data_IF_314018058903
#
_entry.id   IF_314018058903
#
_cell.length_a   1.000
_cell.length_b   1.000
_cell.length_c   1.000
_cell.angle_alpha   90.00
_cell.angle_beta   90.00
_cell.angle_gamma   90.00
#
_symmetry.space_group_name_H-M   'P 1'
#
loop_
_entity.id
_entity.type
_entity.pdbx_description
1 polymer ?
#
# COMPACT_ATOMS: atom_id res chain seq x y z
N UNK A 1 -33.44 50.93 65.57
CA UNK A 1 -34.49 50.58 65.27
C UNK A 1 -34.73 50.05 63.83
N UNK A 2 -35.13 49.42 62.96
CA UNK A 2 -35.23 49.11 61.38
C UNK A 2 -33.99 48.78 61.02
N UNK A 3 -33.55 47.30 60.87
CA UNK A 3 -34.33 46.39 60.40
C UNK A 3 -33.46 45.84 58.96
N UNK A 4 -32.81 45.11 57.96
CA UNK A 4 -32.56 44.61 57.17
C UNK A 4 -33.52 43.92 56.34
N UNK A 5 -34.09 43.68 55.20
CA UNK A 5 -34.04 42.56 54.45
C UNK A 5 -33.55 41.93 53.25
N UNK A 6 -32.77 40.74 53.31
CA UNK A 6 -32.98 40.16 52.42
C UNK A 6 -32.20 40.17 51.16
N UNK A 7 -31.29 39.33 50.46
CA UNK A 7 -30.79 38.82 49.16
C UNK A 7 -31.42 38.09 48.62
N UNK A 8 -31.80 37.86 47.70
CA UNK A 8 -32.76 36.96 46.93
C UNK A 8 -31.81 36.30 45.65
N UNK A 9 -31.59 35.12 46.04
CA UNK A 9 -31.08 34.15 45.03
C UNK A 9 -32.42 34.08 43.64
N UNK A 10 -31.28 33.94 42.44
CA UNK A 10 -32.19 33.55 41.03
C UNK A 10 -30.93 32.74 40.72
N UNK A 11 -31.24 31.65 40.45
CA UNK A 11 -31.05 30.69 39.38
C UNK A 11 -29.82 30.98 38.09
N UNK A 12 -28.88 30.45 38.26
CA UNK A 12 -28.32 30.18 36.75
C UNK A 12 -29.01 28.74 36.39
N UNK A 13 -29.29 28.21 35.17
CA UNK A 13 -29.60 27.01 34.98
C UNK A 13 -28.80 26.81 33.44
N UNK A 14 -27.55 25.93 33.36
CA UNK A 14 -26.91 25.09 32.44
C UNK A 14 -27.67 25.30 31.09
N UNK A 15 -27.56 25.50 29.82
CA UNK A 15 -27.79 24.89 28.91
C UNK A 15 -26.62 24.51 28.00
N UNK A 16 -26.28 23.13 27.68
CA UNK A 16 -25.04 22.89 26.93
C UNK A 16 -25.71 22.88 25.39
N UNK A 17 -25.22 23.41 24.55
CA UNK A 17 -25.30 23.60 23.27
C UNK A 17 -24.61 22.66 22.71
N UNK A 18 -24.89 21.45 21.73
CA UNK A 18 -23.67 20.87 21.12
C UNK A 18 -23.37 21.46 20.07
N UNK A 19 -22.25 21.61 19.81
CA UNK A 19 -21.30 21.96 19.12
C UNK A 19 -20.74 21.52 17.72
N UNK A 20 -21.32 21.47 16.49
CA UNK A 20 -21.27 20.46 15.37
C UNK A 20 -19.85 20.62 14.52
N UNK A 21 -18.99 19.64 15.51
CA UNK A 21 -17.61 19.77 14.42
C UNK A 21 -17.51 19.42 13.03
N UNK A 22 -17.58 20.78 12.30
CA UNK A 22 -17.25 20.45 10.69
C UNK A 22 -15.67 20.18 10.39
N UNK A 23 -15.62 18.90 9.75
CA UNK A 23 -14.18 18.29 9.09
C UNK A 23 -13.66 19.02 8.25
N UNK A 24 -13.26 20.27 7.91
CA UNK A 24 -12.37 20.75 7.03
C UNK A 24 -11.67 20.33 6.44
N UNK A 25 -11.53 19.73 4.71
CA UNK A 25 -10.76 19.22 4.15
C UNK A 25 -9.46 20.35 3.57
N UNK A 26 -8.16 20.57 4.10
CA UNK A 26 -6.92 21.17 3.29
C UNK A 26 -6.98 20.68 1.93
N UNK A 27 -6.18 21.06 1.23
CA UNK A 27 -5.93 20.80 -0.41
C UNK A 27 -4.63 21.00 -0.15
N UNK A 28 -3.35 20.00 0.18
CA UNK A 28 -2.12 20.19 -0.37
C UNK A 28 -1.47 20.49 -1.71
N UNK A 29 -0.99 21.45 -2.21
CA UNK A 29 -0.79 21.59 -3.47
C UNK A 29 0.76 21.17 -3.65
N UNK A 30 1.19 19.75 -4.08
CA UNK A 30 2.48 19.29 -4.29
C UNK A 30 2.78 19.72 -5.74
N UNK A 31 3.38 20.91 -5.71
CA UNK A 31 4.16 21.84 -7.14
C UNK A 31 5.55 21.79 -7.52
N UNK A 32 5.90 20.46 -7.41
CA UNK A 32 7.33 20.06 -7.83
C UNK A 32 7.39 20.40 -9.05
N UNK A 33 8.70 20.99 -10.12
CA UNK A 33 8.69 21.13 -11.21
C UNK A 33 8.99 20.06 -12.40
N UNK A 34 8.74 20.51 -13.12
CA UNK A 34 8.54 19.36 -14.42
C UNK A 34 10.02 18.98 -14.82
N UNK A 35 10.66 17.91 -14.80
CA UNK A 35 11.89 17.74 -15.69
C UNK A 35 11.45 17.38 -17.39
N UNK A 36 11.93 17.64 -18.03
CA UNK A 36 11.31 17.56 -19.80
C UNK A 36 12.32 16.40 -19.35
N UNK A 37 11.75 15.23 -20.03
CA UNK A 37 12.80 14.38 -21.38
C UNK A 37 12.64 14.54 -22.91
N UNK A 38 13.71 14.92 -23.31
CA UNK A 38 13.67 15.00 -24.59
C UNK A 38 14.00 13.78 -25.41
N UNK A 39 12.90 13.48 -26.27
CA UNK A 39 13.06 12.33 -27.41
C UNK A 39 13.48 13.10 -28.39
N UNK A 40 14.30 12.06 -29.01
CA UNK A 40 14.81 12.74 -30.83
C UNK A 40 13.77 11.55 -31.87
N UNK A 41 13.76 11.78 -32.93
CA UNK A 41 13.24 10.53 -33.67
C UNK A 41 14.33 9.95 -34.55
N UNK A 42 14.01 8.73 -35.04
CA UNK A 42 14.64 7.39 -35.81
C UNK A 42 15.26 7.77 -37.40
N UNK A 43 15.75 7.21 -37.75
CA UNK A 43 15.83 6.82 -39.58
C UNK A 43 16.38 6.00 -39.78
N UNK A 44 16.41 5.09 -41.04
CA UNK A 44 16.93 3.47 -41.68
C UNK A 44 16.40 4.15 -43.07
N UNK A 45 17.01 2.74 -43.84
CA UNK A 45 18.10 1.86 -44.04
C UNK A 45 19.18 2.46 -44.71
N UNK A 46 19.99 1.51 -45.59
CA UNK A 46 20.14 0.23 -46.15
C UNK A 46 20.70 -1.16 -45.62
N UNK A 47 20.54 -2.38 -45.60
CA UNK A 47 20.40 -2.74 -46.84
C UNK A 47 21.30 -4.17 -47.60
N UNK A 48 21.75 -5.06 -47.32
CA UNK A 48 22.48 -6.18 -48.23
C UNK A 48 23.31 -7.24 -47.81
N UNK A 49 22.60 -8.24 -48.30
CA UNK A 49 23.50 -9.23 -47.57
C UNK A 49 23.40 -10.51 -46.76
N UNK A 50 22.99 -11.39 -46.17
CA UNK A 50 23.03 -12.71 -46.99
C UNK A 50 24.54 -13.56 -46.14
N UNK A 51 24.75 -15.04 -45.84
CA UNK A 51 23.34 -16.25 -46.50
C UNK A 51 23.20 -17.21 -45.02
N UNK A 52 21.73 -18.18 -45.23
CA UNK A 52 21.85 -19.24 -45.07
C UNK A 52 22.37 -20.10 -43.72
N UNK A 53 21.90 -20.90 -42.94
CA UNK A 53 20.91 -21.85 -43.78
C UNK A 53 20.00 -22.03 -42.70
N UNK A 54 18.50 -23.18 -43.54
CA UNK A 54 17.80 -23.56 -43.21
C UNK A 54 17.07 -24.77 -43.65
N UNK A 55 16.11 -25.48 -43.08
CA UNK A 55 16.33 -27.43 -42.11
C UNK A 55 16.05 -27.69 -43.55
N UNK A 56 14.46 -28.44 -43.56
CA UNK A 56 13.03 -28.64 -42.85
C UNK A 56 13.02 -29.91 -42.29
N UNK A 57 11.79 -30.01 -41.89
CA UNK A 57 10.66 -31.01 -41.09
C UNK A 57 9.35 -30.89 -41.76
N UNK A 58 8.98 -32.04 -42.22
CA UNK A 58 7.88 -32.05 -42.75
C UNK A 58 7.29 -33.88 -42.35
N UNK A 59 6.25 -34.16 -42.06
CA UNK A 59 4.87 -34.14 -42.23
C UNK A 59 4.65 -34.91 -43.66
N UNK A 60 3.59 -36.03 -43.51
CA UNK A 60 2.10 -35.83 -44.22
C UNK A 60 1.58 -37.56 -44.07
N UNK A 61 0.45 -37.55 -44.17
CA UNK A 61 -0.32 -38.43 -44.21
C UNK A 61 -0.57 -39.76 -45.31
N UNK A 62 -1.15 -40.60 -44.76
CA UNK A 62 -1.71 -41.36 -45.79
C UNK A 62 -2.62 -41.23 -47.06
N UNK A 63 -2.59 -42.14 -48.36
CA UNK A 63 -3.59 -42.31 -48.32
C UNK A 63 -3.83 -44.14 -48.88
N UNK A 64 -4.50 -44.81 -49.53
CA UNK A 64 -4.37 -46.42 -50.22
C UNK A 64 -5.14 -46.19 -51.40
N UNK A 65 -5.19 -47.36 -51.88
CA UNK A 65 -6.63 -48.11 -52.73
C UNK A 65 -6.42 -49.56 -53.23
N UNK A 66 -6.81 -50.39 -53.32
CA UNK A 66 -7.32 -51.83 -54.14
C UNK A 66 -6.32 -52.50 -55.04
N UNK A 67 -6.47 -53.75 -54.95
CA UNK A 67 -5.38 -54.74 -55.90
C UNK A 67 -5.29 -56.22 -55.79
N UNK A 68 -6.53 -56.81 -56.23
CA UNK A 68 -6.44 -58.27 -56.13
C UNK A 68 -6.07 -58.45 -58.24
N UNK A 69 -5.61 -59.81 -58.16
CA UNK A 69 -6.23 -61.19 -57.67
C UNK A 69 -5.47 -62.37 -58.52
N UNK A 70 -5.47 -63.63 -58.21
CA UNK A 70 -4.94 -64.65 -58.56
C UNK A 70 -4.52 -65.59 -57.90
N UNK A 71 -4.38 -67.15 -58.09
CA UNK A 71 -4.73 -68.32 -57.40
C UNK A 71 -3.97 -69.22 -58.80
N UNK A 72 -2.68 -70.25 -58.37
CA UNK A 72 -3.82 -71.32 -58.72
C UNK A 72 -3.20 -72.54 -57.62
N UNK A 73 -3.55 -73.67 -57.20
CA UNK A 73 -3.51 -75.07 -57.16
C UNK A 73 -1.57 -75.24 -56.43
N UNK A 74 -2.09 -76.37 -55.33
CA UNK A 74 -2.86 -77.42 -54.83
C UNK A 74 -2.30 -79.05 -55.27
N UNK A 75 -2.16 -79.55 -55.09
CA UNK A 75 -1.56 -81.42 -55.08
C UNK A 75 -0.76 -81.61 -54.26
N UNK A 76 -1.06 -82.15 -52.86
CA UNK A 76 -1.95 -83.59 -51.97
C UNK A 76 -0.91 -85.11 -52.45
N UNK A 77 -0.92 -85.54 -51.60
CA UNK A 77 -0.13 -87.03 -51.71
C UNK A 77 0.01 -87.27 -50.22
N UNK A 78 -0.60 -88.28 -49.53
CA UNK A 78 -0.34 -89.16 -48.46
C UNK A 78 0.02 -90.91 -49.46
N UNK A 79 0.74 -91.29 -48.49
CA UNK A 79 -0.49 -92.61 -48.16
C UNK A 79 0.00 -93.46 -46.94
N UNK A 80 -1.36 -94.23 -46.44
CA UNK A 80 -0.84 -94.92 -45.49
C UNK A 80 0.01 -95.79 -44.83
N UNK A 81 -0.26 -96.50 -43.64
CA UNK A 81 -0.22 -97.81 -42.84
C UNK A 81 1.03 -97.83 -42.10
N UNK A 82 0.80 -98.56 -40.86
CA UNK A 82 1.92 -98.73 -39.79
C UNK A 82 2.35 -100.42 -39.74
N UNK A 83 3.07 -100.89 -39.07
CA UNK A 83 3.04 -101.66 -38.13
C UNK A 83 3.18 -102.03 -36.83
N UNK A 84 3.08 -102.52 -36.17
CA UNK A 84 2.97 -102.20 -34.54
C UNK A 84 5.19 -103.52 -34.34
N UNK A 85 5.22 -102.92 -32.49
CA UNK A 85 6.58 -103.07 -32.02
C UNK A 85 6.67 -103.20 -30.67
N UNK A 86 7.18 -103.77 -29.94
CA UNK A 86 6.76 -103.85 -28.51
C UNK A 86 7.45 -102.34 -27.59
N UNK A 87 8.32 -101.62 -27.96
CA UNK A 87 8.97 -100.78 -27.68
C UNK A 87 8.12 -99.67 -27.18
N UNK A 88 6.65 -99.72 -27.70
CA UNK A 88 5.84 -98.65 -27.23
C UNK A 88 5.39 -98.85 -25.70
N UNK A 89 5.84 -100.04 -25.32
CA UNK A 89 5.00 -100.17 -23.95
C UNK A 89 5.99 -99.39 -23.08
N UNK A 90 7.55 -99.88 -23.05
CA UNK A 90 8.57 -99.06 -22.58
C UNK A 90 8.13 -97.70 -22.86
N UNK A 91 8.20 -97.04 -23.93
CA UNK A 91 7.74 -95.70 -24.12
C UNK A 91 6.70 -95.45 -23.31
N UNK A 92 5.77 -95.91 -23.29
CA UNK A 92 4.69 -95.34 -22.78
C UNK A 92 4.68 -95.25 -21.12
N UNK A 93 5.56 -96.23 -20.81
CA UNK A 93 5.68 -96.32 -19.09
C UNK A 93 6.60 -94.99 -18.80
N UNK A 94 7.78 -95.00 -19.40
CA UNK A 94 8.18 -93.47 -19.39
C UNK A 94 7.44 -92.51 -19.75
N UNK A 95 6.92 -92.29 -20.86
CA UNK A 95 5.13 -91.08 -20.90
C UNK A 95 4.54 -91.02 -19.83
N UNK A 96 4.10 -91.86 -19.25
CA UNK A 96 3.37 -92.33 -17.52
C UNK A 96 3.72 -91.78 -16.99
N UNK A 97 4.93 -92.54 -16.85
CA UNK A 97 6.05 -91.47 -15.12
C UNK A 97 5.89 -89.98 -15.84
N UNK A 98 6.47 -89.82 -16.89
CA UNK A 98 6.92 -88.43 -17.15
C UNK A 98 5.84 -87.20 -16.70
N UNK A 99 4.02 -88.02 -17.29
CA UNK A 99 3.02 -87.37 -17.04
C UNK A 99 2.64 -87.57 -15.27
N UNK A 100 2.78 -88.09 -14.61
CA UNK A 100 2.68 -88.39 -13.62
C UNK A 100 3.39 -87.67 -12.53
N UNK A 101 4.75 -87.05 -13.14
CA UNK A 101 5.93 -86.13 -12.31
C UNK A 101 5.58 -85.33 -12.59
N UNK A 102 5.06 -84.81 -13.98
CA UNK A 102 4.36 -83.58 -14.67
C UNK A 102 3.52 -82.88 -13.60
N UNK A 103 2.08 -84.21 -13.73
CA UNK A 103 1.35 -83.97 -12.61
C UNK A 103 1.07 -83.73 -11.75
N UNK A 104 2.26 -84.41 -10.87
CA UNK A 104 2.63 -84.42 -9.13
C UNK A 104 3.22 -83.06 -9.63
N UNK A 105 4.37 -82.62 -9.84
CA UNK A 105 4.84 -80.94 -10.36
C UNK A 105 4.02 -80.13 -9.79
N UNK A 106 3.18 -80.24 -11.23
CA UNK A 106 1.84 -79.34 -11.18
C UNK A 106 0.96 -79.18 -9.75
N UNK A 107 0.28 -80.12 -9.27
CA UNK A 107 0.28 -80.69 -8.38
C UNK A 107 0.84 -79.74 -6.41
N UNK A 108 1.75 -80.33 -6.90
CA UNK A 108 2.52 -79.75 -5.49
C UNK A 108 3.27 -77.98 -5.68
N UNK A 109 2.97 -77.39 -7.09
CA UNK A 109 3.21 -76.41 -7.39
C UNK A 109 2.06 -75.54 -7.24
N UNK A 110 0.70 -76.18 -7.23
CA UNK A 110 -0.54 -75.95 -7.49
C UNK A 110 -0.68 -75.83 -5.66
N UNK A 111 -0.67 -76.63 -5.31
CA UNK A 111 -0.72 -76.92 -3.10
C UNK A 111 0.50 -76.30 -2.93
N UNK A 112 1.66 -76.16 -3.27
CA UNK A 112 2.69 -74.91 -2.37
C UNK A 112 2.16 -73.41 -2.91
N UNK A 113 1.45 -73.57 -3.96
CA UNK A 113 0.62 -71.71 -4.28
C UNK A 113 -0.62 -71.99 -4.22
N UNK A 114 -1.36 -72.66 -3.26
CA UNK A 114 -2.56 -72.55 -2.49
C UNK A 114 -2.64 -72.66 -1.13
N UNK A 115 -1.26 -73.38 -0.65
CA UNK A 115 -0.69 -72.70 0.79
C UNK A 115 -0.19 -71.44 0.89
N UNK A 116 0.56 -70.61 -0.41
CA UNK A 116 0.55 -69.44 0.03
C UNK A 116 -0.43 -69.27 -0.18
N UNK A 117 -1.76 -69.11 0.93
CA UNK A 117 -3.44 -68.20 0.76
C UNK A 117 -3.51 -67.29 1.72
N UNK A 118 -2.21 -66.64 1.05
CA UNK A 118 -2.15 -64.89 1.98
C UNK A 118 -2.31 -64.00 0.88
N UNK A 119 -2.84 -64.20 -0.13
CA UNK A 119 -2.87 -63.56 -1.21
C UNK A 119 -4.54 -62.92 -1.63
N UNK A 120 -5.24 -64.09 -1.06
CA UNK A 120 -6.67 -63.54 -1.02
C UNK A 120 -7.18 -62.71 -0.41
N UNK A 121 -6.67 -62.79 0.78
CA UNK A 121 -7.01 -61.18 2.00
C UNK A 121 -6.22 -60.34 0.98
N UNK A 122 -5.13 -60.11 0.78
CA UNK A 122 -4.47 -58.92 -0.04
C UNK A 122 -5.07 -57.93 -0.75
N UNK A 123 -5.59 -58.21 -1.67
CA UNK A 123 -7.12 -57.26 -2.77
C UNK A 123 -7.50 -56.37 -1.79
N UNK A 124 -8.44 -56.35 -1.49
CA UNK A 124 -9.43 -55.74 -0.61
C UNK A 124 -8.56 -54.81 -0.28
N UNK A 125 -7.99 -55.25 1.00
CA UNK A 125 -7.29 -54.54 2.12
C UNK A 125 -6.19 -53.34 1.27
N UNK A 126 -5.18 -53.79 -0.31
CA UNK A 126 -4.57 -52.66 -0.50
C UNK A 126 -5.51 -51.84 -1.23
N UNK A 127 -6.23 -52.39 -2.15
CA UNK A 127 -7.29 -51.21 -2.55
C UNK A 127 -7.97 -50.41 -1.61
N UNK A 128 -8.10 -50.55 0.01
CA UNK A 128 -8.71 -50.03 0.44
C UNK A 128 -7.16 -49.14 1.15
N UNK A 129 -6.13 -49.56 1.51
CA UNK A 129 -5.13 -48.79 1.75
C UNK A 129 -4.54 -48.03 0.90
N UNK A 130 -4.83 -48.24 -0.60
CA UNK A 130 -4.10 -46.69 -1.56
C UNK A 130 -5.17 -45.74 -1.33
N UNK A 131 -6.35 -46.47 -1.25
CA UNK A 131 -8.01 -45.24 -1.24
C UNK A 131 -7.47 -44.50 0.07
N UNK A 132 -7.43 -44.91 1.45
CA UNK A 132 -6.98 -43.86 2.48
C UNK A 132 -5.45 -43.31 2.18
N UNK A 133 -5.05 -43.75 1.83
CA UNK A 133 -3.41 -43.08 1.43
C UNK A 133 -3.90 -41.81 0.59
N UNK A 134 -5.08 -42.18 -0.58
CA UNK A 134 -5.26 -41.16 -1.46
C UNK A 134 -6.37 -39.72 -0.62
N UNK A 135 -7.24 -40.53 0.12
CA UNK A 135 -8.03 -40.06 1.24
C UNK A 135 -7.24 -38.84 2.60
N UNK A 136 -6.15 -39.75 2.68
CA UNK A 136 -5.28 -39.03 3.58
C UNK A 136 -4.26 -37.74 3.13
N UNK A 137 -3.69 -38.22 1.71
CA UNK A 137 -3.20 -36.82 1.03
C UNK A 137 -4.12 -35.86 0.65
N UNK A 138 -5.32 -36.11 -0.01
CA UNK A 138 -6.39 -35.38 -0.37
C UNK A 138 -6.81 -34.14 1.15
N UNK A 139 -6.58 -34.81 2.61
CA UNK A 139 -7.43 -34.15 3.42
C UNK A 139 -5.71 -33.55 3.88
N UNK A 140 -4.17 -33.79 4.07
CA UNK A 140 -3.62 -33.30 4.16
C UNK A 140 -3.18 -31.41 3.50
N UNK A 141 -3.71 -32.00 1.50
CA UNK A 141 -3.62 -31.17 0.72
C UNK A 141 -4.88 -30.21 0.94
N UNK A 142 -5.59 -29.88 1.83
CA UNK A 142 -7.09 -29.77 2.12
C UNK A 142 -6.62 -28.58 3.41
N UNK A 143 -5.93 -29.74 4.34
CA UNK A 143 -5.52 -28.53 5.35
C UNK A 143 -4.34 -27.89 5.29
N UNK A 144 -3.31 -27.85 4.02
CA UNK A 144 -2.33 -27.30 4.11
C UNK A 144 -3.16 -26.13 2.70
N UNK A 145 -3.90 -26.23 1.85
CA UNK A 145 -4.87 -24.92 0.98
C UNK A 145 -5.74 -23.95 2.27
N UNK A 146 -6.03 -24.52 3.01
CA UNK A 146 -6.51 -24.03 4.05
C UNK A 146 -5.63 -23.34 5.02
N UNK A 147 -4.44 -23.50 5.84
CA UNK A 147 -3.49 -22.56 6.27
C UNK A 147 -3.00 -21.98 5.30
N UNK A 148 -2.83 -21.69 4.26
CA UNK A 148 -2.05 -20.84 3.00
C UNK A 148 -3.06 -19.77 2.68
N UNK A 149 -4.32 -20.44 2.92
CA UNK A 149 -5.31 -18.63 2.40
C UNK A 149 -5.29 -17.97 3.85
N UNK A 150 -5.36 -18.87 4.88
CA UNK A 150 -5.14 -18.17 6.45
C UNK A 150 -3.70 -17.42 6.54
N UNK A 151 -2.81 -17.87 6.17
CA UNK A 151 -1.77 -17.06 5.78
C UNK A 151 -1.62 -16.27 4.86
N UNK A 152 -2.23 -16.19 3.30
CA UNK A 152 -2.49 -14.62 2.71
C UNK A 152 -3.39 -13.88 3.26
N UNK A 153 -4.53 -14.13 3.70
CA UNK A 153 -5.10 -13.30 4.50
C UNK A 153 -4.68 -12.58 5.56
N UNK A 154 -4.03 -13.01 6.59
CA UNK A 154 -3.01 -12.36 7.60
C UNK A 154 -2.39 -11.49 6.43
N UNK A 155 -1.44 -12.07 5.75
CA UNK A 155 -0.39 -11.17 5.34
C UNK A 155 -1.75 -9.58 4.50
N UNK A 156 -2.36 -9.88 3.63
CA UNK A 156 -2.99 -8.93 3.18
C UNK A 156 -3.51 -7.85 4.21
N UNK A 157 -3.87 -8.80 5.36
CA UNK A 157 -4.87 -7.88 6.81
C UNK A 157 -3.76 -6.69 7.08
N UNK A 158 -2.26 -7.81 7.70
CA UNK A 158 -1.53 -6.68 7.75
C UNK A 158 -0.26 -5.74 7.13
N UNK A 159 -0.42 -5.92 5.65
CA UNK A 159 -0.15 -4.84 4.72
C UNK A 159 -1.09 -4.00 4.41
N UNK A 160 -2.14 -3.89 4.54
CA UNK A 160 -3.52 -3.29 4.98
C UNK A 160 -3.65 -2.19 6.34
N UNK A 161 -3.75 -2.48 7.55
CA UNK A 161 -3.16 -2.06 8.48
C UNK A 161 -1.80 -1.41 8.55
N UNK A 162 -0.37 -1.92 7.83
CA UNK A 162 0.75 -0.83 7.52
C UNK A 162 0.67 0.15 6.71
N UNK A 163 -0.49 -0.17 5.75
CA UNK A 163 0.25 1.02 4.22
C UNK A 163 -0.67 1.89 5.24
N UNK A 164 -1.96 1.84 5.95
CA UNK A 164 -2.92 2.94 6.63
C UNK A 164 -2.17 3.45 7.84
N UNK A 165 -1.62 2.83 8.17
CA UNK A 165 -0.39 3.38 10.00
C UNK A 165 0.44 4.13 9.15
N UNK A 166 1.10 3.75 8.19
CA UNK A 166 2.28 4.94 7.02
C UNK A 166 1.57 6.23 6.48
N UNK A 167 0.41 6.46 6.11
CA UNK A 167 -0.32 7.23 5.61
C UNK A 167 -1.38 8.01 6.59
N UNK A 168 -1.39 7.34 7.89
CA UNK A 168 -1.42 8.33 8.81
C UNK A 168 -0.49 9.20 9.56
N UNK A 169 0.64 8.49 9.89
CA UNK A 169 2.37 9.00 10.09
C UNK A 169 2.51 10.13 9.09
N UNK A 170 2.29 10.05 7.96
CA UNK A 170 2.60 11.31 6.91
C UNK A 170 1.70 12.31 6.92
N UNK A 171 0.17 11.89 7.40
CA UNK A 171 -0.59 13.20 7.67
C UNK A 171 -0.20 14.35 8.75
N UNK A 172 -0.03 12.84 10.20
CA UNK A 172 0.45 13.58 11.45
C UNK A 172 1.75 14.28 10.89
N UNK A 173 2.92 14.13 10.47
CA UNK A 173 4.04 14.86 9.96
C UNK A 173 3.90 15.92 9.23
N UNK A 174 2.57 16.01 8.36
CA UNK A 174 2.53 17.40 7.78
C UNK A 174 2.02 18.35 8.25
N UNK A 175 0.73 17.60 9.72
CA UNK A 175 0.40 18.14 10.01
C UNK A 175 0.97 19.16 11.11
N UNK A 176 1.84 18.32 11.90
CA UNK A 176 2.99 18.83 12.63
C UNK A 176 4.00 19.85 12.16
N UNK A 177 4.48 19.75 10.79
CA UNK A 177 5.20 20.14 10.16
C UNK A 177 4.71 21.71 9.47
N UNK A 178 3.53 22.01 9.66
CA UNK A 178 2.75 23.02 8.91
C UNK A 178 2.23 23.99 10.54
N UNK A 179 2.15 23.23 11.96
CA UNK A 179 2.14 24.16 13.16
C UNK A 179 3.59 24.15 13.59
N UNK A 180 4.51 23.65 12.79
CA UNK A 180 5.99 23.93 13.31
C UNK A 180 6.28 25.25 12.65
N UNK A 181 5.85 25.40 11.64
CA UNK A 181 6.25 26.15 10.09
C UNK A 181 7.00 26.02 9.45
N UNK A 182 7.26 24.53 9.61
CA UNK A 182 8.65 24.56 8.41
C UNK A 182 7.98 23.59 7.26
N UNK A 183 6.93 23.51 7.23
CA UNK A 183 6.13 23.15 6.04
C UNK A 183 5.23 24.37 5.61
N UNK A 184 5.46 24.61 4.03
CA UNK A 184 4.54 26.16 3.57
C UNK A 184 2.96 25.44 3.80
N UNK A 185 2.33 26.67 3.89
CA UNK A 185 0.53 26.46 4.34
C UNK A 185 -0.26 27.18 3.21
N UNK A 186 -1.48 27.02 3.22
CA UNK A 186 -2.47 27.79 1.86
C UNK A 186 -4.13 27.30 2.80
N UNK A 187 -4.25 28.77 2.61
CA UNK A 187 -6.04 28.71 3.17
C UNK A 187 -6.72 30.00 3.22
N UNK A 188 -7.89 30.36 3.49
CA UNK A 188 -8.19 31.63 4.12
C UNK A 188 -7.64 32.19 4.67
N UNK A 189 -7.61 33.95 4.53
CA UNK A 189 -7.01 34.46 5.39
C UNK A 189 -7.08 36.02 5.12
N UNK A 190 -5.92 36.89 5.62
CA UNK A 190 -6.18 38.34 5.35
C UNK A 190 -3.97 38.72 4.98
N UNK A 191 -4.76 39.25 3.98
CA UNK A 191 -3.42 40.72 4.32
C UNK A 191 -3.30 41.82 4.28
N UNK A 192 -2.13 42.14 5.20
CA UNK A 192 -2.27 43.14 6.52
C UNK A 192 -1.09 43.95 6.06
N UNK A 193 -1.20 45.32 5.68
CA UNK A 193 -0.23 46.06 5.60
C UNK A 193 0.06 47.12 6.50
N UNK A 194 1.03 47.45 6.89
CA UNK A 194 1.35 48.40 7.72
C UNK A 194 2.96 49.61 7.65
N UNK A 195 1.54 50.81 7.29
CA UNK A 195 2.82 51.89 6.88
C UNK A 195 3.16 53.14 8.13
N UNK A 196 4.36 52.84 8.71
CA UNK A 196 5.18 53.54 9.86
C UNK A 196 6.04 54.66 9.05
N UNK A 197 5.85 56.19 8.39
CA UNK A 197 6.15 56.92 7.74
C UNK A 197 6.90 58.02 8.34
N UNK A 198 7.07 57.96 9.71
CA UNK A 198 7.63 58.94 11.10
C UNK A 198 8.57 57.90 11.48
N UNK A 199 8.37 56.32 11.01
CA UNK A 199 9.43 55.29 12.07
C UNK A 199 9.34 55.35 13.58
N UNK A 200 7.72 55.15 13.94
CA UNK A 200 7.77 55.60 15.26
C UNK A 200 7.17 53.87 15.86
N UNK A 201 6.87 52.89 15.04
CA UNK A 201 6.40 51.59 15.60
C UNK A 201 8.08 51.12 16.15
N UNK A 202 7.71 50.24 17.42
CA UNK A 202 8.94 49.52 18.10
C UNK A 202 8.28 48.27 17.74
N UNK A 203 9.28 47.39 18.32
CA UNK A 203 8.88 45.58 18.28
C UNK A 203 7.80 45.75 18.70
N UNK A 204 7.49 46.40 20.24
CA UNK A 204 6.57 45.98 21.07
C UNK A 204 5.17 45.79 19.85
N UNK A 205 5.07 47.18 19.64
CA UNK A 205 3.64 47.19 18.53
C UNK A 205 3.90 46.60 17.34
N UNK A 206 4.25 46.02 17.12
CA UNK A 206 4.25 45.04 15.91
C UNK A 206 4.09 43.44 16.47
N UNK A 207 4.43 43.04 17.21
CA UNK A 207 4.45 41.88 18.39
C UNK A 207 3.16 41.50 18.57
N UNK A 208 2.31 42.97 19.44
CA UNK A 208 0.96 43.05 19.28
C UNK A 208 0.04 42.62 18.36
N UNK A 209 0.47 43.31 17.11
CA UNK A 209 -0.53 42.27 15.78
C UNK A 209 -0.18 40.83 15.85
N UNK A 210 0.83 40.57 16.38
CA UNK A 210 0.75 39.12 16.01
C UNK A 210 -0.15 38.27 17.19
N UNK A 211 0.43 38.82 18.31
CA UNK A 211 -0.70 38.02 19.08
C UNK A 211 -1.93 38.30 19.28
N UNK A 212 -2.41 39.32 18.85
CA UNK A 212 -3.65 39.48 18.54
C UNK A 212 -4.33 38.85 17.26
N UNK A 213 -3.46 38.31 16.21
CA UNK A 213 -3.49 37.09 14.98
C UNK A 213 -4.08 36.08 15.89
N UNK A 214 -3.09 35.55 16.66
CA UNK A 214 -3.07 34.14 17.56
C UNK A 214 -4.18 34.21 18.58
N UNK A 215 -4.80 35.29 19.01
CA UNK A 215 -5.60 35.46 19.86
C UNK A 215 -7.41 34.76 18.94
N UNK A 216 -7.23 35.71 18.01
CA UNK A 216 -8.36 35.30 16.55
C UNK A 216 -8.34 34.13 16.27
N UNK A 217 -7.14 33.33 16.41
CA UNK A 217 -7.30 32.06 16.08
C UNK A 217 -6.51 31.99 14.39
N UNK A 218 -5.44 32.60 14.12
CA UNK A 218 -4.23 32.66 13.65
C UNK A 218 -3.67 31.40 13.36
N UNK A 219 -3.55 29.86 12.07
CA UNK A 219 -3.12 28.63 12.19
C UNK A 219 -1.59 28.85 11.45
N UNK A 220 -1.49 30.06 10.63
CA UNK A 220 0.18 30.62 10.00
C UNK A 220 -0.03 31.90 9.93
N UNK A 221 0.97 32.33 10.41
CA UNK A 221 1.26 33.71 10.21
C UNK A 221 2.95 33.98 9.46
N UNK A 222 3.13 34.41 8.74
CA UNK A 222 4.70 35.16 7.73
C UNK A 222 4.33 36.47 8.14
N UNK A 223 5.33 37.47 8.57
CA UNK A 223 5.56 38.77 8.97
C UNK A 223 6.41 39.33 7.86
N UNK A 224 6.66 39.84 6.83
CA UNK A 224 8.00 40.37 5.68
C UNK A 224 8.10 39.14 4.99
N UNK A 225 9.69 38.81 5.37
CA UNK A 225 9.77 37.50 4.79
C UNK A 225 10.62 36.77 5.49
N UNK A 226 9.96 36.04 6.82
CA UNK A 226 10.08 35.47 8.47
C UNK A 226 8.43 34.77 8.47
N UNK A 227 8.84 33.68 8.90
CA UNK A 227 7.73 32.49 9.11
C UNK A 227 7.75 32.85 10.77
N UNK A 228 6.31 33.32 11.37
CA UNK A 228 5.94 32.96 12.77
C UNK A 228 6.01 31.77 13.32
N UNK A 229 7.00 31.63 14.29
CA UNK A 229 6.64 30.65 15.00
C UNK A 229 6.79 30.64 16.53
N UNK A 230 6.44 29.60 17.27
CA UNK A 230 6.48 29.98 18.94
C UNK A 230 7.49 30.54 19.46
N UNK A 231 8.36 30.36 19.07
CA UNK A 231 10.07 30.78 19.45
C UNK A 231 10.55 32.29 18.71
N UNK A 232 9.13 33.05 17.83
CA UNK A 232 10.08 34.26 17.05
C UNK A 232 10.07 35.45 18.00
N UNK A 233 10.97 36.11 18.04
CA UNK A 233 11.54 37.30 18.38
C UNK A 233 11.49 38.27 17.82
N UNK A 234 10.85 39.41 18.24
CA UNK A 234 10.63 40.82 18.15
C UNK A 234 12.08 41.46 18.46
N UNK A 235 13.13 42.50 18.48
CA UNK A 235 14.18 42.83 18.17
C UNK A 235 14.28 44.34 17.73
N UNK A 236 15.20 44.83 18.63
CA UNK A 236 15.84 46.31 17.67
C UNK A 236 15.33 47.37 18.31
N UNK A 237 14.88 48.43 17.65
CA UNK A 237 14.64 49.40 18.22
C UNK A 237 13.18 50.32 17.22
N UNK A 238 12.31 51.25 17.31
CA UNK A 238 11.64 52.32 16.63
C UNK A 238 12.69 52.32 14.70
N UNK A 239 11.89 52.23 13.57
CA UNK A 239 13.21 52.37 12.66
C UNK A 239 13.75 51.31 11.86
N UNK A 240 14.46 50.53 13.31
CA UNK A 240 15.15 49.58 12.58
C UNK A 240 14.91 48.19 13.43
N UNK A 241 13.61 47.46 13.11
CA UNK A 241 12.98 46.25 13.86
C UNK A 241 13.30 44.86 13.69
N UNK A 242 13.88 43.87 14.02
CA UNK A 242 14.44 42.88 13.47
C UNK A 242 13.43 41.79 14.35
N UNK A 243 13.31 40.91 13.32
CA UNK A 243 12.30 39.58 13.63
C UNK A 243 13.26 38.48 13.00
N UNK A 244 13.56 37.51 14.69
CA UNK A 244 14.27 36.56 13.84
C UNK A 244 15.46 36.39 13.55
N UNK A 245 16.25 37.85 13.71
CA UNK A 245 17.48 38.47 13.72
C UNK A 245 17.43 39.70 11.46
N UNK A 246 16.39 38.67 11.17
CA UNK A 246 15.82 39.52 9.71
C UNK A 246 15.73 41.21 10.26
N UNK A 247 16.43 42.08 9.58
CA UNK A 247 15.89 43.62 9.91
C UNK A 247 14.80 43.55 8.73
N UNK A 248 13.87 44.45 9.18
CA UNK A 248 12.76 44.83 8.28
C UNK A 248 12.22 46.32 8.98
N UNK A 249 12.25 47.15 7.71
CA UNK A 249 11.37 48.13 7.16
C UNK A 249 10.08 48.78 7.28
N UNK A 250 9.49 49.76 6.88
CA UNK A 250 8.12 49.83 6.94
C UNK A 250 7.98 50.26 5.35
N UNK A 251 7.42 50.14 4.33
CA UNK A 251 5.99 49.47 4.87
C UNK A 251 6.18 47.97 5.22
N UNK A 252 5.45 47.26 6.34
CA UNK A 252 5.46 45.81 6.81
C UNK A 252 4.32 45.23 6.11
N UNK A 253 4.53 43.86 5.78
CA UNK A 253 3.36 43.43 5.23
C UNK A 253 3.19 42.28 6.22
N UNK A 254 1.99 41.30 6.43
CA UNK A 254 1.67 40.49 6.87
C UNK A 254 0.71 39.62 6.36
N UNK A 255 0.91 38.26 6.51
CA UNK A 255 0.43 37.17 5.65
C UNK A 255 -0.29 36.65 7.16
N UNK A 256 -1.59 36.31 7.34
CA UNK A 256 -2.01 35.14 8.20
C UNK A 256 -3.25 34.50 7.54
N UNK A 257 -3.25 33.23 8.01
CA UNK A 257 -4.07 32.07 7.83
C UNK A 257 -5.02 31.67 8.81
N UNK A 258 -6.27 32.08 7.98
CA UNK A 258 -7.61 31.38 9.55
C UNK A 258 -8.73 31.93 8.68
N UNK A 259 -9.54 31.84 10.08
CA UNK A 259 -11.15 32.63 9.15
C UNK A 259 -10.52 34.39 9.26
N UNK A 260 -11.25 34.25 7.82
CA UNK A 260 -10.91 35.70 7.76
C UNK A 260 -11.38 36.93 8.08
N UNK A 261 -12.95 36.99 8.16
CA UNK A 261 -13.58 37.49 8.76
C UNK A 261 -12.98 37.90 10.14
N UNK A 262 -12.98 36.58 11.27
CA UNK A 262 -12.50 37.01 12.52
C UNK A 262 -10.95 37.46 13.09
N UNK A 263 -10.42 37.32 12.09
CA UNK A 263 -8.61 37.84 11.75
C UNK A 263 -8.93 39.48 11.57
N UNK A 264 -10.04 39.64 10.67
CA UNK A 264 -10.26 41.11 10.43
C UNK A 264 -10.72 41.97 11.91
N UNK A 265 -12.18 40.88 12.28
CA UNK A 265 -12.91 41.68 13.54
C UNK A 265 -11.71 41.97 14.25
N UNK A 266 -10.84 40.93 14.58
CA UNK A 266 -10.21 41.08 15.78
C UNK A 266 -9.25 42.28 15.93
N UNK A 267 -8.42 42.41 14.76
CA UNK A 267 -7.37 44.22 14.46
C UNK A 267 -8.14 45.12 15.00
N UNK A 268 -9.20 45.02 14.68
CA UNK A 268 -10.21 46.19 14.48
C UNK A 268 -11.17 46.71 15.31
N UNK A 269 -11.05 46.02 16.47
CA UNK A 269 -11.45 45.91 17.57
C UNK A 269 -10.89 47.63 18.34
N UNK A 270 -12.22 48.37 19.07
CA UNK A 270 -12.51 49.57 18.95
C UNK A 270 -11.18 49.43 20.32
N UNK A 271 -10.12 50.21 20.35
CA UNK A 271 -9.08 50.43 21.09
C UNK A 271 -7.64 49.51 21.26
N UNK A 272 -8.39 48.69 20.34
CA UNK A 272 -7.04 47.41 20.25
C UNK A 272 -6.18 47.44 19.17
N UNK A 273 -5.01 47.18 18.73
CA UNK A 273 -4.20 47.04 18.00
C UNK A 273 -4.40 48.04 16.56
N UNK A 274 -5.22 48.14 15.52
CA UNK A 274 -5.59 49.42 14.75
C UNK A 274 -5.40 50.71 15.55
N UNK A 275 -6.45 50.41 16.52
CA UNK A 275 -6.41 51.74 17.50
C UNK A 275 -5.35 52.29 18.07
N UNK A 276 -4.18 51.74 18.11
CA UNK A 276 -2.70 51.69 19.28
C UNK A 276 -1.87 52.19 17.82
N UNK A 277 -1.63 51.32 16.78
CA UNK A 277 -0.72 51.76 15.65
C UNK A 277 -1.21 52.92 15.09
N UNK A 278 -2.50 53.11 14.67
CA UNK A 278 -3.04 55.20 14.71
C UNK A 278 -2.26 55.87 15.23
N UNK A 279 -2.69 55.65 16.69
CA UNK A 279 -1.73 56.31 17.68
C UNK A 279 -0.61 56.96 17.54
N UNK A 280 0.01 55.88 17.43
CA UNK A 280 1.57 55.64 16.91
C UNK A 280 2.15 56.81 16.02
N UNK A 281 1.20 56.80 14.87
CA UNK A 281 1.48 57.81 13.84
C UNK A 281 1.42 56.87 12.37
N UNK A 282 1.19 55.68 12.83
CA UNK A 282 1.27 54.55 11.40
C UNK A 282 -0.44 54.18 11.01
N UNK A 283 -0.20 53.73 9.96
CA UNK A 283 -1.47 52.99 9.62
C UNK A 283 -1.96 51.95 9.32
N UNK A 284 -2.35 50.77 9.40
CA UNK A 284 -2.86 49.20 9.49
C UNK A 284 -4.04 49.23 8.98
N UNK A 285 -3.76 48.47 7.54
CA UNK A 285 -5.04 48.45 6.87
C UNK A 285 -4.84 46.65 6.48
N UNK A 286 -6.25 46.37 6.90
CA UNK A 286 -6.59 44.76 6.22
C UNK A 286 -7.20 44.78 5.52
N UNK A 287 -6.97 43.46 4.47
CA UNK A 287 -7.30 42.88 3.40
C UNK A 287 -7.86 41.52 3.17
N UNK A 288 -9.25 40.49 3.39
CA UNK A 288 -9.10 39.40 3.08
C UNK A 288 -9.18 38.77 2.06
N UNK A 289 -9.11 37.98 2.17
CA UNK A 289 -8.65 36.88 1.12
C UNK A 289 -8.99 35.39 1.09
N UNK A 290 -9.48 34.78 0.04
CA UNK A 290 -9.87 33.50 -0.52
C UNK A 290 -9.36 32.47 0.13
N UNK A 291 -7.90 32.83 -0.60
CA UNK A 291 -6.84 31.74 -0.21
C UNK A 291 -5.41 32.66 -0.04
N UNK A 292 -4.64 32.72 1.24
CA UNK A 292 -3.23 32.95 1.19
C UNK A 292 -2.45 31.99 1.23
N UNK A 293 -1.45 32.62 0.40
CA UNK A 293 -0.29 30.99 -0.07
C UNK A 293 1.00 31.69 1.24
N UNK A 294 1.21 30.91 2.14
CA UNK A 294 2.54 31.18 3.31
C UNK A 294 3.75 30.13 2.70
N UNK A 295 4.16 30.42 1.93
CA UNK A 295 5.95 29.87 1.14
C UNK A 295 6.60 29.90 1.95
N UNK A 296 6.87 30.73 3.03
CA UNK A 296 8.26 30.94 3.90
C UNK A 296 8.08 30.27 5.19
N UNK A 297 9.27 29.31 5.13
CA UNK A 297 9.25 27.98 6.37
C UNK A 297 10.62 28.59 7.27
N UNK A 298 10.05 27.91 8.37
CA UNK A 298 11.14 27.95 9.58
C UNK A 298 12.21 26.92 9.34
N UNK A 299 13.69 26.88 9.45
CA UNK A 299 14.13 25.85 9.98
C UNK A 299 14.81 25.44 11.40
N UNK A 300 14.85 24.57 11.97
CA UNK A 300 14.63 24.05 13.32
C UNK A 300 15.95 23.31 13.39
N UNK A 301 16.61 24.05 14.34
CA UNK A 301 18.04 23.67 14.69
C UNK A 301 17.66 21.53 15.30
N UNK A 302 18.34 21.00 15.00
CA UNK A 302 18.43 19.19 15.94
C UNK A 302 18.64 19.39 17.48
N UNK A 303 17.78 19.24 18.55
CA UNK A 303 17.66 19.00 19.39
C UNK A 303 19.22 18.31 19.65
N UNK A 304 20.10 19.25 20.70
CA UNK A 304 21.10 18.27 21.01
C UNK A 304 21.05 16.87 22.54
N UNK A 305 20.15 17.42 23.33
CA UNK A 305 19.78 16.31 24.50
C UNK A 305 18.60 15.65 24.02
N UNK A 306 17.25 16.56 23.83
CA UNK A 306 16.14 16.01 23.09
C UNK A 306 15.85 14.53 22.27
N UNK A 307 15.29 13.76 22.71
CA UNK A 307 15.04 12.74 21.44
C UNK A 307 13.35 12.75 21.35
N UNK A 308 12.54 12.26 20.19
CA UNK A 308 11.14 11.66 20.19
C UNK A 308 11.22 10.32 21.58
N UNK A 309 9.92 10.19 21.89
CA UNK A 309 9.65 8.70 22.47
C UNK A 309 9.82 7.99 21.41
N UNK A 310 10.18 6.89 21.81
CA UNK A 310 9.29 5.75 20.60
C UNK A 310 7.69 5.21 20.26
N UNK A 311 7.28 4.70 19.06
CA UNK A 311 5.58 4.69 18.83
C UNK A 311 5.46 3.46 19.36
#
# INVERSE_FOLDING_TARGET
MASVPSCRRRSWSCLVSASSATRRRYVVTSSGPDVAAKRRPGKRPPRGGGKTHTPPRAKTAAPGKAGAPVRPRASATGPATAPRSPARYRAAALIGVLIAALGFAIAVQVHANSQSDSLSNLREDDLIGILDNQNARGDRLRQQITELEQTLRRLHDSGDRNAAATQQAEQDATALGILLGTLPATGPGVQITITDPDHKLAPEDLLDVVEELRGAGAEAIQFGSVRVGTSTAFTGRRGAVSIDGTLLSAPFTVFAIGDAKTLDTALNIPGGVAAATRAAGAALSVTERPTVTISVTRSLAPPKYASPAPH
#
